data_IF_594199282499
#
_entry.id   IF_594199282499
#
_cell.length_a   1.000
_cell.length_b   1.000
_cell.length_c   1.000
_cell.angle_alpha   90.00
_cell.angle_beta   90.00
_cell.angle_gamma   90.00
#
_symmetry.space_group_name_H-M   'P 1'
#
loop_
_entity.id
_entity.type
_entity.pdbx_description
1 polymer ?
#
# COMPACT_ATOMS: atom_id res chain seq x y z
N UNK A 1 -9.83 -10.64 8.23
CA UNK A 1 -9.04 -10.29 7.66
C UNK A 1 -9.38 -11.07 6.11
N UNK A 2 -8.96 -10.41 4.79
CA UNK A 2 -9.07 -10.94 3.51
C UNK A 2 -7.47 -11.63 3.01
N UNK A 3 -7.32 -12.20 2.58
CA UNK A 3 -5.89 -12.77 1.79
C UNK A 3 -6.08 -13.66 0.69
N UNK A 4 -7.50 -12.79 -0.19
CA UNK A 4 -7.89 -13.93 -0.98
C UNK A 4 -7.03 -13.06 -2.27
N UNK A 5 -6.86 -13.85 -3.64
CA UNK A 5 -5.81 -13.34 -4.37
C UNK A 5 -6.76 -12.40 -5.59
N UNK A 6 -7.95 -12.44 -5.81
CA UNK A 6 -8.45 -11.98 -6.83
C UNK A 6 -8.92 -10.16 -6.05
N UNK A 7 -8.99 -8.99 -6.82
CA UNK A 7 -8.91 -7.77 -6.77
C UNK A 7 -10.39 -7.55 -6.48
N UNK A 8 -10.22 -6.56 -5.32
CA UNK A 8 -11.90 -6.29 -5.26
C UNK A 8 -12.24 -4.85 -5.80
N UNK A 9 -13.51 -5.02 -6.35
CA UNK A 9 -14.05 -4.32 -7.54
C UNK A 9 -15.07 -3.19 -6.49
N UNK A 10 -14.87 -1.95 -6.02
CA UNK A 10 -15.86 -1.23 -5.33
C UNK A 10 -16.31 -0.42 -6.35
N UNK A 11 -17.48 -0.34 -6.29
CA UNK A 11 -18.51 0.52 -7.23
C UNK A 11 -19.16 1.51 -6.68
N UNK A 12 -18.63 2.95 -6.87
CA UNK A 12 -18.89 4.17 -6.42
C UNK A 12 -20.49 4.50 -6.27
N UNK A 13 -21.13 4.89 -5.18
CA UNK A 13 -22.36 5.39 -5.93
C UNK A 13 -22.70 6.63 -6.44
N UNK A 14 -21.42 7.33 -7.13
CA UNK A 14 -21.72 8.50 -7.47
C UNK A 14 -20.77 8.23 -8.93
N UNK A 15 -20.64 6.91 -9.56
CA UNK A 15 -20.06 6.48 -10.06
C UNK A 15 -18.60 6.06 -10.59
N UNK A 16 -18.66 5.27 -10.88
CA UNK A 16 -17.16 4.65 -11.41
C UNK A 16 -16.89 3.76 -10.52
N UNK A 17 -15.27 3.10 -11.11
CA UNK A 17 -14.92 1.94 -9.79
C UNK A 17 -13.51 2.00 -9.23
N UNK A 18 -13.10 1.60 -7.88
CA UNK A 18 -12.22 1.65 -7.45
C UNK A 18 -12.05 -0.04 -7.40
N UNK A 19 -10.91 0.00 -8.23
CA UNK A 19 -9.66 -1.33 -7.67
C UNK A 19 -8.85 -1.40 -6.97
N UNK A 20 -9.55 -2.32 -5.85
CA UNK A 20 -8.11 -2.77 -4.79
C UNK A 20 -7.21 -4.00 -5.16
N UNK A 21 -6.30 -3.68 -5.49
CA UNK A 21 -5.32 -4.82 -6.07
C UNK A 21 -4.28 -5.26 -4.94
N UNK A 22 -4.19 -6.63 -4.07
CA UNK A 22 -3.37 -7.07 -3.19
C UNK A 22 -2.46 -7.35 -3.58
N UNK A 23 -1.41 -6.39 -3.30
CA UNK A 23 0.22 -6.57 -3.32
C UNK A 23 0.48 -7.37 -2.21
N UNK A 24 2.08 -7.69 -2.10
CA UNK A 24 3.04 -7.73 -1.16
C UNK A 24 3.92 -7.31 -1.43
N UNK A 25 4.25 -6.54 -0.04
CA UNK A 25 5.47 -5.67 -0.55
C UNK A 25 7.00 -5.88 -0.41
N UNK A 26 7.42 -5.53 -1.34
CA UNK A 26 8.87 -5.83 -1.55
C UNK A 26 8.70 -6.98 -2.06
N UNK A 27 8.11 -7.69 -2.64
CA UNK A 27 7.44 -8.88 -3.68
C UNK A 27 7.57 -8.79 -5.06
N UNK A 28 8.42 -9.03 -5.91
CA UNK A 28 7.72 -9.34 -7.50
C UNK A 28 6.57 -9.76 -7.50
N UNK A 29 5.97 -9.81 -7.90
CA UNK A 29 4.54 -10.46 -8.40
C UNK A 29 5.04 -10.96 -9.58
N UNK A 30 4.88 -12.32 -9.45
CA UNK A 30 4.64 -12.73 -11.02
C UNK A 30 3.20 -12.72 -12.01
N UNK A 31 3.84 -13.28 -13.18
CA UNK A 31 2.47 -12.28 -14.15
C UNK A 31 1.43 -12.78 -14.10
N UNK A 32 0.72 -13.50 -13.65
CA UNK A 32 -0.25 -14.26 -13.33
C UNK A 32 -1.28 -13.66 -12.71
N UNK A 33 -0.71 -12.57 -11.60
CA UNK A 33 -0.81 -12.26 -10.40
C UNK A 33 -1.67 -10.64 -10.96
N UNK A 34 -0.67 -10.04 -12.03
CA UNK A 34 -0.75 -8.13 -12.11
C UNK A 34 -1.86 -8.36 -12.49
N UNK A 35 -2.62 -6.82 -12.49
CA UNK A 35 -4.08 -6.44 -13.30
C UNK A 35 -3.63 -6.30 -15.18
N UNK A 36 -4.82 -7.38 -15.51
CA UNK A 36 -4.95 -7.50 -16.94
C UNK A 36 -6.01 -7.02 -17.35
N UNK A 37 -6.61 -5.95 -16.92
CA UNK A 37 -7.76 -5.28 -17.51
C UNK A 37 -7.32 -3.71 -17.80
N UNK A 38 -7.51 -3.14 -19.11
CA UNK A 38 -7.61 -1.37 -18.33
C UNK A 38 -8.42 -1.10 -17.29
N UNK A 39 -7.42 0.53 -16.77
CA UNK A 39 -7.69 1.43 -15.95
C UNK A 39 -7.50 2.61 -16.25
N UNK A 40 -7.85 3.98 -15.89
CA UNK A 40 -8.14 5.20 -16.36
C UNK A 40 -7.04 6.09 -15.72
N UNK A 41 -7.07 5.40 -14.18
CA UNK A 41 -6.00 5.85 -13.09
C UNK A 41 -5.76 5.46 -11.94
N UNK A 42 -3.88 5.81 -11.54
CA UNK A 42 -3.70 5.33 -10.26
C UNK A 42 -3.72 5.70 -9.03
N UNK A 43 -4.18 5.32 -7.94
CA UNK A 43 -4.27 5.88 -6.60
C UNK A 43 -2.99 5.37 -5.70
N UNK A 44 -1.87 5.81 -5.51
CA UNK A 44 -1.08 4.85 -4.56
C UNK A 44 -1.36 5.57 -2.78
N UNK A 45 -1.09 4.21 -2.22
CA UNK A 45 -1.42 4.43 -0.85
C UNK A 45 0.00 4.97 0.08
N UNK A 46 0.05 6.28 -0.03
CA UNK A 46 1.19 7.22 0.14
C UNK A 46 1.38 8.71 -0.16
N UNK A 47 2.04 9.38 -0.19
CA UNK A 47 2.22 11.34 -0.08
C UNK A 47 3.03 10.95 -1.55
N UNK A 48 2.45 12.20 -1.86
CA UNK A 48 3.52 12.62 -3.25
C UNK A 48 4.93 12.71 -3.24
N UNK A 49 5.70 12.69 -2.09
CA UNK A 49 7.47 12.57 -1.81
C UNK A 49 7.70 10.83 -2.21
N UNK A 50 6.87 9.81 -2.03
CA UNK A 50 7.05 8.28 -1.99
C UNK A 50 7.97 8.62 -3.70
N UNK A 51 7.61 9.28 -4.89
CA UNK A 51 7.79 9.55 -6.03
C UNK A 51 9.41 9.73 -6.00
N UNK A 52 10.06 10.49 -5.49
CA UNK A 52 11.13 11.00 -5.15
C UNK A 52 11.83 9.91 -4.41
N UNK A 53 11.01 9.35 -3.08
CA UNK A 53 11.53 7.94 -2.34
C UNK A 53 12.38 7.48 -3.78
N UNK A 54 11.19 6.55 -3.98
CA UNK A 54 11.36 5.12 -5.24
C UNK A 54 12.35 5.89 -6.54
N UNK A 55 12.83 7.20 -6.75
CA UNK A 55 13.79 7.64 -7.28
C UNK A 55 15.52 7.95 -6.94
N UNK A 56 15.39 7.74 -5.44
CA UNK A 56 16.46 7.74 -4.73
C UNK A 56 16.86 6.38 -4.32
N UNK A 57 16.12 5.30 -4.00
CA UNK A 57 16.13 4.13 -3.86
C UNK A 57 16.62 3.21 -4.77
N UNK A 58 15.77 3.72 -6.12
CA UNK A 58 16.83 3.35 -7.69
C UNK A 58 18.02 3.35 -7.81
N UNK A 59 18.32 5.06 -7.66
CA UNK A 59 19.37 5.53 -7.79
C UNK A 59 20.76 5.08 -6.77
N UNK A 60 20.15 4.64 -5.67
CA UNK A 60 21.06 3.34 -4.52
C UNK A 60 21.36 1.85 -5.35
N UNK A 61 20.04 1.46 -5.73
CA UNK A 61 20.15 0.04 -6.08
C UNK A 61 21.02 -0.09 -7.36
N UNK A 62 21.36 0.81 -7.96
CA UNK A 62 22.37 0.74 -9.26
C UNK A 62 23.81 0.99 -9.03
N UNK A 63 24.24 1.87 -7.73
CA UNK A 63 25.64 1.81 -6.86
C UNK A 63 25.47 0.59 -6.65
N UNK A 64 24.78 0.07 -5.59
CA UNK A 64 24.96 -0.86 -4.78
C UNK A 64 23.67 -1.88 -4.67
N UNK A 65 23.54 -3.03 -5.34
CA UNK A 65 22.21 -3.81 -5.33
C UNK A 65 22.29 -4.65 -3.54
N UNK A 66 20.57 -4.14 -3.59
CA UNK A 66 20.36 -5.04 -2.29
C UNK A 66 20.89 -3.86 -0.62
N UNK A 67 21.33 -2.70 -1.44
CA UNK A 67 21.58 -1.92 -0.15
C UNK A 67 20.25 -1.01 0.65
N UNK A 68 19.21 -1.12 -0.13
CA UNK A 68 17.96 -0.37 0.56
C UNK A 68 17.53 -1.84 1.52
N UNK A 69 17.70 -2.84 0.99
CA UNK A 69 16.98 -3.98 2.13
C UNK A 69 17.77 -4.12 3.29
N UNK A 70 19.40 -4.36 2.90
CA UNK A 70 20.02 -4.24 4.02
C UNK A 70 20.08 -3.13 5.25
N UNK A 71 19.68 -1.97 4.30
CA UNK A 71 19.32 -0.83 5.11
C UNK A 71 18.28 -0.70 6.10
N UNK A 72 17.05 -1.32 5.49
CA UNK A 72 15.87 -1.58 6.16
C UNK A 72 15.82 -2.88 6.95
N UNK A 73 16.86 -3.94 7.13
CA UNK A 73 16.93 -4.79 7.76
C UNK A 73 17.78 -4.77 9.01
N UNK A 74 18.67 -3.89 9.23
CA UNK A 74 19.14 -2.92 10.12
C UNK A 74 18.56 -2.20 10.81
N UNK A 75 17.65 -1.03 10.18
CA UNK A 75 16.66 -0.33 11.20
C UNK A 75 16.05 -1.16 11.92
N UNK A 76 15.92 -2.54 12.02
CA UNK A 76 15.43 -3.25 12.95
C UNK A 76 13.68 -3.17 13.29
N UNK A 77 12.83 -3.39 13.99
CA UNK A 77 11.51 -3.25 14.13
C UNK A 77 10.57 -4.61 13.60
N UNK A 78 9.69 -4.02 13.35
CA UNK A 78 8.65 -4.90 12.59
C UNK A 78 9.24 -5.38 11.08
N UNK A 79 10.01 -4.04 10.07
CA UNK A 79 10.37 -4.05 8.97
C UNK A 79 11.31 -5.65 9.09
N UNK A 80 12.37 -4.82 9.80
CA UNK A 80 13.61 -5.37 9.71
C UNK A 80 12.76 -7.19 9.58
N UNK A 81 12.06 -7.49 10.67
CA UNK A 81 11.95 -9.01 11.44
C UNK A 81 11.14 -9.31 10.21
N UNK A 82 10.07 -8.92 9.18
CA UNK A 82 9.76 -8.95 8.10
C UNK A 82 10.59 -8.95 6.94
N UNK A 83 11.04 -8.28 6.43
CA UNK A 83 12.08 -8.40 5.15
C UNK A 83 13.63 -9.58 5.67
N UNK A 84 13.68 -9.77 6.91
CA UNK A 84 14.86 -10.73 6.93
C UNK A 84 13.93 -12.19 6.78
N UNK A 85 12.55 -12.50 7.27
CA UNK A 85 11.98 -14.18 6.98
C UNK A 85 11.61 -13.91 5.83
N UNK A 86 11.40 -12.72 5.30
CA UNK A 86 10.84 -12.51 3.30
C UNK A 86 12.26 -13.36 2.50
N UNK A 87 12.88 -13.06 2.84
CA UNK A 87 14.46 -13.64 2.34
C UNK A 87 14.47 -14.93 2.33
N UNK A 88 13.88 -15.84 3.12
CA UNK A 88 13.88 -17.16 3.01
C UNK A 88 12.71 -17.91 2.65
N UNK A 89 11.73 -16.90 1.87
CA UNK A 89 11.24 -17.35 1.32
C UNK A 89 11.58 -18.34 -0.40
N UNK A 90 11.44 -19.13 -0.43
CA UNK A 90 11.82 -19.66 -1.92
C UNK A 90 10.55 -19.71 -3.13
N UNK A 91 11.17 -19.45 -4.04
CA UNK A 91 10.47 -19.55 -5.61
C UNK A 91 9.93 -17.82 -5.96
N UNK A 92 10.39 -17.07 -5.12
CA UNK A 92 9.63 -15.68 -5.32
C UNK A 92 11.12 -14.85 -5.42
N UNK A 93 11.06 -13.68 -6.09
CA UNK A 93 11.83 -12.22 -6.16
C UNK A 93 11.28 -11.98 -4.84
N UNK A 94 12.31 -11.35 -3.96
CA UNK A 94 11.89 -10.89 -2.11
C UNK A 94 12.87 -9.59 -2.40
N UNK A 95 12.00 -8.60 -1.16
CA UNK A 95 13.19 -7.49 -1.09
C UNK A 95 13.19 -6.58 -1.66
N UNK A 96 12.79 -6.33 -2.85
CA UNK A 96 12.92 -5.42 -4.29
C UNK A 96 12.97 -4.21 -3.61
N UNK A 97 13.40 -3.43 -3.64
CA UNK A 97 13.16 -1.93 -3.49
C UNK A 97 13.48 -0.85 -4.71
N UNK A 98 12.78 0.01 -5.17
CA UNK A 98 11.36 0.67 -4.30
C UNK A 98 10.83 -0.55 -4.43
N UNK A 99 9.09 -0.49 -3.82
CA UNK A 99 8.75 -1.73 -4.09
C UNK A 99 8.36 -2.25 -5.66
N UNK A 100 7.87 -3.51 -5.95
CA UNK A 100 8.57 -3.66 -7.55
C UNK A 100 7.06 -3.43 -8.34
N UNK A 101 5.83 -3.91 -7.47
CA UNK A 101 4.12 -3.30 -7.74
C UNK A 101 3.96 -2.22 -7.58
N UNK A 102 4.19 -0.99 -6.79
CA UNK A 102 3.55 0.07 -7.02
C UNK A 102 4.62 0.79 -7.93
N UNK A 103 5.99 0.56 -8.19
CA UNK A 103 6.61 1.42 -8.83
C UNK A 103 6.68 0.96 -10.25
N UNK A 104 6.44 -0.50 -10.59
CA UNK A 104 6.23 -0.59 -11.89
C UNK A 104 4.51 -0.06 -12.07
N UNK A 105 3.66 0.13 -11.66
CA UNK A 105 2.55 0.73 -12.09
C UNK A 105 2.14 2.25 -12.03
N UNK A 106 3.24 2.68 -11.16
CA UNK A 106 3.55 4.14 -11.59
C UNK A 106 4.23 4.21 -12.93
N UNK A 107 5.33 4.11 -13.14
CA UNK A 107 5.78 3.80 -14.75
C UNK A 107 4.94 3.31 -15.55
N UNK A 108 3.81 2.66 -15.55
CA UNK A 108 2.96 2.41 -16.34
C UNK A 108 2.36 3.48 -16.73
N UNK A 109 1.81 4.28 -15.62
CA UNK A 109 1.09 5.43 -15.48
C UNK A 109 1.39 6.17 -16.22
N UNK A 110 2.61 6.84 -16.52
CA UNK A 110 3.54 7.80 -16.71
C UNK A 110 3.47 7.57 -17.82
N UNK A 111 4.07 6.31 -18.71
CA UNK A 111 3.75 6.03 -19.99
C UNK A 111 2.97 6.02 -20.45
N UNK A 112 1.88 6.00 -20.16
CA UNK A 112 0.38 6.11 -20.85
C UNK A 112 -0.29 7.47 -20.13
N UNK A 113 0.38 8.57 -19.84
CA UNK A 113 -0.29 9.71 -19.67
C UNK A 113 -1.70 9.53 -18.93
N UNK A 114 -1.63 8.78 -18.01
CA UNK A 114 -2.61 7.77 -16.57
C UNK A 114 -2.70 9.28 -15.71
N UNK A 115 -3.64 9.66 -15.06
CA UNK A 115 -3.65 10.27 -13.59
C UNK A 115 -2.52 9.85 -12.54
N UNK A 116 -2.12 9.97 -11.55
CA UNK A 116 -2.05 9.76 -10.27
C UNK A 116 -2.90 10.41 -9.30
N UNK A 117 -2.63 9.52 -8.38
CA UNK A 117 -3.58 10.74 -7.20
C UNK A 117 -2.99 9.93 -5.97
N UNK A 118 -2.61 10.07 -5.12
CA UNK A 118 -2.25 9.90 -4.08
C UNK A 118 -3.13 10.05 -1.88
N UNK A 119 -3.13 9.06 -1.84
CA UNK A 119 -3.85 8.89 -0.62
C UNK A 119 -3.83 9.36 0.47
N UNK A 120 -2.52 9.11 1.02
CA UNK A 120 -1.97 10.18 2.16
C UNK A 120 -1.75 11.96 1.43
N UNK A 121 -2.36 12.97 2.31
CA UNK A 121 -2.05 13.57 2.46
C UNK A 121 -0.38 14.18 2.82
N UNK A 122 -0.24 15.47 1.85
CA UNK A 122 1.15 16.04 2.15
C UNK A 122 1.67 16.47 2.90
N UNK A 123 2.73 17.17 3.61
CA UNK A 123 2.95 17.75 5.06
C UNK A 123 2.42 19.26 5.32
N UNK A 124 1.63 19.64 4.22
CA UNK A 124 1.31 21.14 4.29
C UNK A 124 -0.26 20.97 5.02
N UNK A 125 -1.07 19.77 4.83
CA UNK A 125 -2.39 19.76 5.27
C UNK A 125 -2.50 19.19 6.84
N UNK A 126 -2.18 20.30 7.74
CA UNK A 126 -2.48 20.57 9.03
C UNK A 126 -3.53 19.86 9.91
N UNK A 127 -4.79 19.29 9.22
CA UNK A 127 -5.69 18.17 10.08
C UNK A 127 -4.94 16.85 9.90
N UNK A 128 -3.70 16.75 8.60
CA UNK A 128 -3.28 15.25 8.33
C UNK A 128 -1.79 15.40 9.78
N UNK A 129 -0.98 16.52 9.52
CA UNK A 129 -0.36 17.17 11.16
C UNK A 129 -0.55 16.85 12.37
N UNK A 130 -2.09 16.92 12.17
CA UNK A 130 -2.67 16.90 14.09
C UNK A 130 -2.94 15.08 13.94
N UNK A 131 -3.37 14.47 13.34
CA UNK A 131 -3.35 12.92 12.77
C UNK A 131 -1.94 12.52 13.44
N UNK A 132 -1.21 12.51 12.28
CA UNK A 132 0.34 12.22 12.77
C UNK A 132 0.80 12.38 14.00
N UNK A 133 0.22 13.64 14.65
CA UNK A 133 1.29 14.18 15.82
C UNK A 133 0.05 13.06 16.95
N UNK A 134 -1.07 12.72 16.83
CA UNK A 134 -1.64 11.72 18.23
C UNK A 134 -1.31 10.05 17.29
N UNK A 135 -0.95 9.82 16.13
CA UNK A 135 -0.70 8.59 15.85
C UNK A 135 0.74 8.16 16.39
N UNK A 136 1.60 9.52 16.12
CA UNK A 136 2.95 9.33 17.10
C UNK A 136 3.04 8.97 18.62
N UNK A 137 2.21 9.92 19.37
CA UNK A 137 1.75 10.04 20.66
C UNK A 137 0.95 8.25 21.06
N UNK A 138 0.36 7.92 20.31
CA UNK A 138 -0.28 6.33 20.51
C UNK A 138 0.77 5.36 20.25
N UNK A 139 1.65 5.64 19.37
CA UNK A 139 2.91 4.55 19.36
C UNK A 139 3.81 4.57 19.82
N UNK A 140 3.88 5.70 20.97
CA UNK A 140 5.26 5.88 21.63
C UNK A 140 5.07 5.84 23.34
N UNK A 141 3.63 5.27 23.37
CA UNK A 141 3.32 5.12 24.74
C UNK A 141 4.58 4.26 25.64
N UNK A 142 4.63 4.19 26.71
CA UNK A 142 5.29 3.45 27.81
C UNK A 142 5.02 2.01 27.24
N UNK A 143 3.43 1.69 27.51
CA UNK A 143 3.32 0.24 27.43
C UNK A 143 3.52 -0.72 26.28
N UNK A 144 3.34 0.68 25.17
CA UNK A 144 3.50 0.05 23.68
C UNK A 144 4.75 -0.42 23.40
N UNK A 145 5.80 0.37 23.45
CA UNK A 145 7.29 0.22 23.81
C UNK A 145 7.80 -0.59 24.40
N UNK A 146 7.43 -0.92 25.72
CA UNK A 146 7.35 -2.13 26.28
C UNK A 146 7.31 -3.44 25.57
N UNK A 147 5.99 -3.55 24.43
CA UNK A 147 5.69 -4.54 23.92
C UNK A 147 6.09 -4.72 22.66
N UNK A 148 7.53 -3.83 22.32
CA UNK A 148 8.53 -4.03 21.44
C UNK A 148 9.33 -4.88 21.63
N UNK A 149 9.85 -4.86 22.89
CA UNK A 149 10.84 -6.18 23.65
C UNK A 149 10.28 -7.80 23.70
N UNK A 150 8.87 -7.71 23.33
CA UNK A 150 8.38 -9.09 23.39
C UNK A 150 8.12 -9.29 21.60
N UNK A 151 8.75 -8.70 20.64
CA UNK A 151 8.27 -8.35 19.53
C UNK A 151 8.19 -9.74 18.57
N UNK A 152 9.04 -10.15 18.74
CA UNK A 152 9.48 -12.06 18.34
C UNK A 152 8.85 -12.58 18.87
N UNK A 153 7.85 -12.55 19.66
CA UNK A 153 7.17 -13.80 20.32
C UNK A 153 6.02 -12.99 20.08
N UNK A 154 5.66 -11.92 19.90
CA UNK A 154 4.17 -11.35 19.46
C UNK A 154 4.03 -11.95 17.42
N UNK A 155 5.01 -11.74 16.79
CA UNK A 155 5.18 -12.06 15.37
C UNK A 155 4.94 -13.92 15.34
N UNK A 156 5.77 -14.58 16.41
CA UNK A 156 5.30 -16.02 16.35
C UNK A 156 4.17 -16.39 16.96
N UNK A 157 3.58 -15.77 17.58
CA UNK A 157 1.90 -15.65 17.51
C UNK A 157 0.82 -15.35 16.67
N UNK A 158 1.12 -14.38 16.22
CA UNK A 158 0.53 -13.52 14.96
C UNK A 158 0.74 -14.46 13.20
N UNK A 159 1.82 -14.77 13.29
CA UNK A 159 1.78 -15.58 12.23
C UNK A 159 1.35 -17.15 12.10
N UNK A 160 1.37 -17.74 13.31
CA UNK A 160 0.13 -18.56 13.41
C UNK A 160 -1.27 -18.60 13.56
N UNK A 161 -1.58 -17.32 13.71
CA UNK A 161 -3.08 -17.45 13.63
C UNK A 161 -3.41 -16.45 12.01
N UNK A 162 -2.29 -16.05 11.33
CA UNK A 162 -2.65 -15.46 9.86
C UNK A 162 -2.60 -16.87 8.97
N UNK A 163 -1.51 -17.77 9.11
CA UNK A 163 -1.45 -19.12 8.07
C UNK A 163 -3.00 -19.56 8.10
N UNK A 164 -3.58 -19.24 8.98
CA UNK A 164 -5.56 -20.07 8.75
C UNK A 164 -6.20 -19.33 7.85
N UNK A 165 -5.65 -17.89 7.18
CA UNK A 165 -6.44 -17.14 6.51
C UNK A 165 -5.91 -17.12 5.43
N UNK A 166 -4.73 -17.44 5.27
CA UNK A 166 -3.86 -17.77 3.56
C UNK A 166 -4.55 -18.92 2.83
N UNK A 167 -4.66 -18.34 1.84
CA UNK A 167 -5.63 -18.81 0.32
C UNK A 167 -4.34 -19.36 -0.26
N UNK A 168 -4.21 -20.80 -0.88
CA UNK A 168 -3.69 -21.16 -2.04
C UNK A 168 -3.73 -20.23 -3.09
N UNK A 169 -2.13 -20.34 -3.66
CA UNK A 169 -2.05 -19.40 -4.45
C UNK A 169 -2.97 -20.18 -6.02
N UNK A 170 -3.04 -19.09 -6.86
CA UNK A 170 -3.94 -19.27 -8.27
C UNK A 170 -2.52 -20.44 -8.96
N UNK A 171 -3.28 -21.21 -9.41
CA UNK A 171 -2.89 -22.35 -10.25
C UNK A 171 -1.50 -21.89 -11.32
N UNK A 172 -0.08 -22.71 -10.93
CA UNK A 172 0.65 -22.41 -11.61
C UNK A 172 1.42 -21.53 -11.00
N UNK A 173 1.11 -21.17 -9.92
CA UNK A 173 1.75 -19.94 -9.35
C UNK A 173 2.87 -20.24 -8.18
N UNK A 174 4.08 -19.67 -7.63
CA UNK A 174 4.78 -20.46 -6.90
C UNK A 174 4.42 -20.22 -5.67
N UNK A 175 4.34 -21.63 -4.48
CA UNK A 175 3.89 -21.73 -3.35
C UNK A 175 4.66 -20.80 -2.20
N UNK A 176 5.71 -19.92 -2.77
CA UNK A 176 5.82 -18.97 -2.09
C UNK A 176 5.61 -17.92 -1.81
N UNK A 177 4.12 -17.62 -2.24
CA UNK A 177 3.32 -16.73 -2.36
C UNK A 177 2.44 -17.28 -1.32
N UNK A 178 2.01 -18.50 -0.47
CA UNK A 178 1.55 -18.55 0.45
C UNK A 178 2.23 -17.63 1.61
N UNK A 179 3.81 -18.45 1.55
CA UNK A 179 4.55 -17.80 2.80
C UNK A 179 4.50 -16.29 2.52
N UNK A 180 4.91 -15.12 1.63
CA UNK A 180 4.74 -14.00 1.85
C UNK A 180 3.84 -13.21 2.04
N UNK A 181 2.30 -13.94 1.90
CA UNK A 181 0.68 -13.41 2.09
C UNK A 181 0.92 -13.86 4.14
N UNK A 182 1.44 -14.78 4.26
CA UNK A 182 1.14 -14.73 6.06
C UNK A 182 1.93 -13.99 6.32
N UNK A 183 3.67 -13.60 5.79
CA UNK A 183 4.71 -12.57 6.37
C UNK A 183 3.77 -11.38 6.50
N UNK A 184 3.31 -10.93 5.15
CA UNK A 184 2.94 -9.63 4.84
C UNK A 184 1.61 -9.25 5.71
N UNK A 185 0.82 -10.48 6.13
CA UNK A 185 -0.57 -10.22 6.80
C UNK A 185 -0.17 -10.25 8.72
N UNK A 186 0.68 -10.65 8.65
CA UNK A 186 1.40 -10.50 10.53
C UNK A 186 2.18 -9.16 10.56
N UNK A 187 2.92 -9.03 9.46
CA UNK A 187 3.66 -7.63 9.55
C UNK A 187 2.43 -6.39 10.01
N UNK A 188 1.39 -6.20 8.81
CA UNK A 188 0.34 -5.77 8.88
C UNK A 188 -0.08 -5.50 9.83
N UNK A 189 -0.67 -6.74 10.60
CA UNK A 189 -1.31 -7.12 11.62
C UNK A 189 -0.82 -6.21 13.07
N UNK A 190 0.61 -6.49 12.78
CA UNK A 190 1.35 -5.72 14.01
C UNK A 190 1.32 -4.39 14.05
N UNK A 191 2.09 -3.89 12.57
CA UNK A 191 1.56 -2.36 12.45
C UNK A 191 0.28 -1.82 13.19
N UNK A 192 -0.66 -2.12 12.65
CA UNK A 192 -2.10 -1.72 12.69
C UNK A 192 -1.74 -1.89 14.48
N UNK A 193 -1.55 -3.09 15.07
CA UNK A 193 -1.82 -2.72 16.85
C UNK A 193 -0.91 -1.99 17.28
N UNK A 194 0.21 -1.19 16.47
CA UNK A 194 0.66 -0.49 17.41
C UNK A 194 -0.10 1.43 17.63
N UNK A 195 -0.66 1.56 16.71
CA UNK A 195 -1.85 2.29 16.57
C UNK A 195 -2.83 2.26 17.71
N UNK A 196 -4.15 2.75 17.81
CA UNK A 196 -4.95 2.72 18.14
C UNK A 196 -6.19 2.26 17.35
N UNK A 197 -7.33 1.59 17.93
CA UNK A 197 -8.59 1.06 16.62
C UNK A 197 -8.95 2.46 16.03
N UNK A 198 -9.25 3.59 16.60
CA UNK A 198 -10.10 4.83 16.47
C UNK A 198 -9.22 5.60 15.09
N UNK A 199 -8.06 5.90 15.49
CA UNK A 199 -6.94 6.36 14.97
C UNK A 199 -6.75 5.60 13.41
N UNK A 200 -6.31 4.71 13.42
CA UNK A 200 -6.62 3.64 12.57
C UNK A 200 -7.68 3.45 11.32
N UNK A 201 -8.98 3.62 12.05
CA UNK A 201 -10.06 3.79 11.00
C UNK A 201 -10.38 5.67 10.40
N UNK A 202 -9.68 6.37 11.33
CA UNK A 202 -9.69 7.64 10.98
C UNK A 202 -8.59 8.08 9.76
N UNK A 203 -7.19 7.20 9.86
CA UNK A 203 -6.81 7.13 8.56
C UNK A 203 -7.69 6.73 7.45
N UNK A 204 -8.08 5.18 7.29
CA UNK A 204 -8.82 4.33 6.07
C UNK A 204 -9.86 5.25 5.46
N UNK A 205 -10.46 6.14 6.58
CA UNK A 205 -11.58 6.93 6.39
C UNK A 205 -10.50 8.36 5.70
N UNK A 206 -9.56 8.74 6.04
CA UNK A 206 -9.37 9.69 5.26
C UNK A 206 -8.51 8.94 4.00
N UNK A 207 -8.13 8.48 3.55
CA UNK A 207 -7.55 7.67 2.70
C UNK A 207 -8.75 7.37 1.08
N UNK A 208 -9.77 6.34 2.15
CA UNK A 208 -10.87 6.60 1.20
C UNK A 208 -11.45 7.63 0.56
N UNK A 209 -11.76 8.59 1.34
CA UNK A 209 -11.71 10.09 0.59
C UNK A 209 -11.17 10.56 -0.17
N UNK A 210 -10.56 10.70 0.11
CA UNK A 210 -9.01 10.82 -1.15
C UNK A 210 -9.12 9.99 -2.45
N UNK A 211 -9.33 8.91 -2.34
CA UNK A 211 -9.60 7.67 -3.22
C UNK A 211 -10.74 8.03 -4.22
N UNK A 212 -11.74 8.33 -3.37
CA UNK A 212 -12.98 9.01 -3.91
C UNK A 212 -12.99 9.94 -4.81
N UNK A 213 -12.28 11.27 -4.36
CA UNK A 213 -11.85 12.34 -4.75
C UNK A 213 -11.38 12.08 -6.42
N UNK A 214 -10.04 11.19 -6.24
CA UNK A 214 -9.43 10.95 -7.12
C UNK A 214 -9.87 10.01 -8.41
N UNK A 215 -11.14 9.15 -7.96
CA UNK A 215 -12.27 8.83 -8.91
C UNK A 215 -13.15 9.96 -9.35
N UNK A 216 -13.50 10.92 -8.45
CA UNK A 216 -14.52 12.05 -8.97
C UNK A 216 -14.01 12.70 -10.08
N UNK A 217 -12.57 12.98 -9.90
CA UNK A 217 -11.82 13.37 -11.02
C UNK A 217 -11.95 12.80 -12.44
N UNK A 218 -11.39 11.39 -12.51
CA UNK A 218 -11.78 10.53 -13.52
C UNK A 218 -12.73 10.32 -14.06
N UNK A 219 -14.17 11.11 -13.44
CA UNK A 219 -15.36 10.61 -13.86
C UNK A 219 -15.92 12.22 -15.05
N UNK A 220 -14.44 13.07 -14.97
CA UNK A 220 -15.05 14.24 -15.64
C UNK A 220 -14.45 13.96 -17.16
N UNK A 221 -13.94 12.89 -17.36
CA UNK A 221 -13.12 12.35 -18.82
C UNK A 221 -14.06 11.07 -19.06
N UNK A 222 -14.40 10.04 -18.20
CA UNK A 222 -14.66 8.85 -18.05
C UNK A 222 -16.13 8.44 -17.91
N UNK A 223 -16.57 9.03 -17.33
CA UNK A 223 -18.28 9.12 -16.52
C UNK A 223 -18.15 7.72 -15.74
N UNK A 224 -19.67 7.37 -15.45
CA UNK A 224 -19.37 5.47 -14.89
C UNK A 224 -18.39 4.79 -15.14
N UNK A 225 -17.82 5.08 -16.45
CA UNK A 225 -16.52 4.00 -16.95
C UNK A 225 -15.31 4.17 -15.85
N UNK A 226 -14.93 5.39 -15.36
CA UNK A 226 -13.88 5.89 -14.68
C UNK A 226 -13.61 4.65 -13.77
N UNK A 227 -12.25 4.34 -13.49
CA UNK A 227 -11.33 2.88 -12.62
C UNK A 227 -10.19 3.65 -12.84
N UNK A 228 -10.17 3.76 -11.11
CA UNK A 228 -8.96 3.51 -10.39
C UNK A 228 -8.08 2.71 -10.16
N UNK A 229 -6.92 1.81 -10.27
CA UNK A 229 -6.68 1.29 -10.02
C UNK A 229 -5.69 1.64 -8.46
N UNK A 230 -5.76 0.95 -7.31
CA UNK A 230 -5.01 0.65 -6.13
C UNK A 230 -4.40 -0.40 -5.73
N UNK A 231 -2.99 -0.07 -5.78
CA UNK A 231 -2.19 -1.40 -5.18
C UNK A 231 -2.03 -0.77 -3.66
N UNK A 232 -2.53 -1.88 -3.32
CA UNK A 232 -2.82 -2.02 -1.58
C UNK A 232 -2.56 -2.98 -0.84
N UNK A 233 -1.52 -2.91 0.15
CA UNK A 233 -1.18 -4.73 0.81
C UNK A 233 -2.49 -5.13 0.90
N UNK A 234 -2.28 -6.75 0.37
CA UNK A 234 -3.27 -7.12 0.36
C UNK A 234 -4.46 -8.05 1.69
N UNK A 235 -3.90 -7.33 2.86
CA UNK A 235 -4.23 -7.69 4.67
C UNK A 235 -5.01 -6.52 4.87
N UNK A 236 -4.28 -5.45 4.00
CA UNK A 236 -5.51 -4.06 4.47
C UNK A 236 -6.54 -3.51 3.48
N UNK A 237 -6.97 -4.53 2.29
CA UNK A 237 -7.67 -4.18 1.42
C UNK A 237 -9.38 -4.36 2.01
N UNK A 238 -9.60 -5.43 3.22
CA UNK A 238 -10.68 -5.43 4.26
C UNK A 238 -11.21 -3.88 4.94
N UNK A 239 -9.98 -3.50 5.33
CA UNK A 239 -10.19 -2.30 5.98
C UNK A 239 -10.75 -1.30 5.15
N UNK A 240 -9.49 -0.82 3.82
CA UNK A 240 -10.28 -0.03 2.95
C UNK A 240 -11.44 0.12 2.33
N UNK A 241 -11.63 -1.46 1.58
CA UNK A 241 -13.43 -1.55 1.94
C UNK A 241 -14.35 -0.67 2.33
N UNK A 242 -13.81 -1.08 3.77
CA UNK A 242 -15.11 -0.97 5.09
C UNK A 242 -14.62 0.29 4.84
N UNK A 243 -14.14 1.56 4.69
CA UNK A 243 -13.93 2.79 4.91
C UNK A 243 -14.87 3.03 3.79
N UNK A 244 -14.35 2.55 2.16
CA UNK A 244 -15.21 2.76 1.27
C UNK A 244 -16.74 3.20 1.57
N UNK A 245 -16.88 1.43 2.14
CA UNK A 245 -18.35 1.49 2.30
C UNK A 245 -19.38 2.48 3.08
N UNK A 246 -18.30 3.33 3.97
CA UNK A 246 -18.88 4.34 4.92
C UNK A 246 -19.23 5.48 3.60
N UNK A 247 -18.76 5.42 2.64
CA UNK A 247 -18.88 6.66 2.05
C UNK A 247 -18.32 8.13 2.55
N UNK A 248 -17.31 8.38 2.55
CA UNK A 248 -16.55 9.50 3.24
C UNK A 248 -16.92 10.60 1.58
N UNK A 249 -17.19 11.52 2.00
CA UNK A 249 -17.43 12.52 1.45
C UNK A 249 -16.21 12.56 0.35
N UNK A 250 -16.06 12.91 -1.00
CA UNK A 250 -14.66 13.03 -2.02
C UNK A 250 -13.41 13.97 -1.55
N UNK A 251 -12.55 13.60 -1.28
CA UNK A 251 -11.70 14.61 -1.14
C UNK A 251 -10.57 15.04 -2.32
N UNK A 252 -9.91 16.23 -2.45
CA UNK A 252 -8.92 16.73 -3.57
C UNK A 252 -7.40 15.27 -3.06
N UNK A 253 -7.15 14.91 -4.11
CA UNK A 253 -6.00 14.09 -4.13
C UNK A 253 -5.10 14.94 -4.43
N UNK A 254 -3.83 15.07 -3.45
CA UNK A 254 -2.72 15.88 -4.33
C UNK A 254 -2.93 14.69 -5.95
N UNK A 255 -2.16 15.50 -6.85
CA UNK A 255 -2.25 15.08 -8.18
C UNK A 255 -0.43 15.02 -9.21
N UNK A 256 -0.43 14.01 -9.65
CA UNK A 256 1.02 14.67 -10.45
C UNK A 256 0.40 14.46 -11.77
N UNK A 257 -0.85 15.83 -12.40
CA UNK A 257 -0.75 15.77 -13.79
C UNK A 257 0.51 15.74 -14.27
N UNK A 258 0.24 15.13 -15.81
CA UNK A 258 1.27 15.10 -16.26
C UNK A 258 0.76 16.72 -17.14
N UNK A 259 2.41 17.52 -16.67
CA UNK A 259 2.76 18.83 -16.90
C UNK A 259 2.07 18.56 -19.04
N UNK A 260 1.20 19.49 -19.26
CA UNK A 260 0.71 20.00 -20.30
C UNK A 260 0.39 20.97 -20.31
N UNK A 261 0.34 22.21 -18.98
CA UNK A 261 0.35 23.18 -19.24
C UNK A 261 1.93 24.41 -19.22
N UNK A 262 2.25 25.02 -19.77
CA UNK A 262 3.25 25.75 -20.22
C UNK A 262 3.21 26.53 -18.46
N UNK A 263 4.79 26.29 -18.13
CA UNK A 263 5.35 27.62 -17.41
C UNK A 263 5.69 28.58 -18.87
N UNK A 264 4.88 29.19 -18.58
CA UNK A 264 5.02 31.26 -19.28
C UNK A 264 6.34 32.04 -18.60
N UNK A 265 6.88 32.05 -19.26
CA UNK A 265 8.28 32.60 -18.43
C UNK A 265 7.98 34.24 -17.39
#
# INVERSE_FOLDING_TARGET
MNLDWEDIHWKDPDGGTIVLHGILPTVVLPNGMRPRFNWHGLGIMGSSEEIEVWTEEEKAELKDSGINLDSAILNGGLDSLYLEMLTWVEGLQVGRFPDPEPRRLHKAAVNHDRPVFFAEPDMDDESWATYLEKEAKAMTRPRKLLKMIFVSRRWRKCIKKMRKHVIEQPVREPDGLQAASALAATWWTLNRENSEQDLNEEKDLRFAGRLRGGLAKLREDFKDDALLLVPIQQAGRKSMLAALEKLPEPEESSSLASSSDGEEE
#
